data_IF_850544940800
#
_entry.id   IF_850544940800
#
_cell.length_a   1.000
_cell.length_b   1.000
_cell.length_c   1.000
_cell.angle_alpha   90.00
_cell.angle_beta   90.00
_cell.angle_gamma   90.00
#
_symmetry.space_group_name_H-M   'P 1'
#
loop_
_entity.id
_entity.type
_entity.pdbx_description
1 polymer ?
#
# COMPACT_ATOMS: atom_id res chain seq x y z
N UNK A 1 3.77 7.38 21.80
CA UNK A 1 2.43 7.58 21.51
C UNK A 1 2.04 6.64 20.65
N UNK A 2 0.92 6.07 20.65
CA UNK A 2 0.47 5.27 19.56
C UNK A 2 -0.12 6.36 18.61
N UNK A 3 -0.14 4.75 16.75
CA UNK A 3 -0.70 5.76 15.97
C UNK A 3 -1.35 4.79 15.57
N UNK A 4 -2.81 4.95 14.81
CA UNK A 4 -3.53 4.27 14.19
C UNK A 4 -3.75 4.39 12.76
N UNK A 5 -3.08 3.75 12.38
CA UNK A 5 -3.62 3.66 10.71
C UNK A 5 -4.30 2.34 10.11
N UNK A 6 -5.07 2.90 8.79
CA UNK A 6 -5.85 2.05 8.17
C UNK A 6 -4.87 1.83 6.77
N UNK A 7 -5.35 0.20 7.10
CA UNK A 7 -4.62 -0.88 5.46
C UNK A 7 -5.58 -0.54 4.64
N UNK A 8 -6.01 -0.41 3.27
CA UNK A 8 -6.65 -1.19 2.32
C UNK A 8 -6.20 -1.25 1.81
N UNK A 9 -6.12 -2.59 0.86
CA UNK A 9 -5.14 -2.45 -0.42
C UNK A 9 -6.13 -3.09 -1.21
N UNK A 10 -5.93 -3.69 -2.87
CA UNK A 10 -6.48 -4.46 -3.68
C UNK A 10 -8.09 -4.36 -4.12
N UNK A 11 -8.21 -3.05 -4.24
CA UNK A 11 -9.91 -2.51 -4.84
C UNK A 11 -9.94 -2.54 -5.92
N UNK A 12 -9.10 -2.79 -6.70
CA UNK A 12 -9.53 -3.32 -8.38
C UNK A 12 -10.77 -2.94 -9.40
N UNK A 13 -10.68 -1.30 -8.90
CA UNK A 13 -11.66 -0.56 -9.20
C UNK A 13 -11.54 -0.81 -10.79
N UNK A 14 -12.95 -0.60 -11.38
CA UNK A 14 -12.70 -0.90 -12.82
C UNK A 14 -13.47 0.61 -13.44
N UNK A 15 -13.52 0.73 -14.81
CA UNK A 15 -14.19 1.98 -15.28
C UNK A 15 -15.79 1.95 -15.17
N UNK A 16 -16.21 1.13 -15.15
CA UNK A 16 -17.74 0.93 -14.51
C UNK A 16 -17.89 0.09 -13.63
N UNK A 17 -18.57 1.09 -12.57
CA UNK A 17 -19.03 0.77 -11.62
C UNK A 17 -20.00 -0.45 -10.99
N UNK A 18 -20.63 -0.70 -12.69
CA UNK A 18 -21.98 -2.01 -12.24
C UNK A 18 -20.74 -3.66 -13.07
N UNK A 19 -19.33 -3.69 -13.15
CA UNK A 19 -18.57 -4.65 -13.35
C UNK A 19 -18.43 -5.34 -12.52
N UNK A 20 -19.02 -6.83 -12.93
CA UNK A 20 -18.36 -7.89 -12.30
C UNK A 20 -17.50 -8.66 -12.22
N UNK A 21 -16.10 -8.63 -11.29
CA UNK A 21 -14.97 -9.51 -11.79
C UNK A 21 -15.21 -10.67 -10.68
N UNK A 22 -15.04 -12.11 -10.99
CA UNK A 22 -14.54 -13.01 -10.47
C UNK A 22 -16.05 -12.92 -9.32
N UNK A 23 -17.25 -12.68 -9.80
CA UNK A 23 -18.74 -12.51 -9.02
C UNK A 23 -18.44 -11.32 -8.14
N UNK A 24 -17.63 -10.33 -7.37
CA UNK A 24 -17.32 -9.48 -6.85
C UNK A 24 -17.86 -7.88 -7.73
N UNK A 25 -18.88 -7.59 -7.37
CA UNK A 25 -18.74 -5.68 -7.44
C UNK A 25 -17.78 -5.20 -6.99
N UNK A 26 -16.60 -4.76 -7.43
CA UNK A 26 -15.49 -3.99 -6.84
C UNK A 26 -15.89 -3.01 -6.18
N UNK A 27 -16.51 -2.40 -7.17
CA UNK A 27 -17.30 -0.70 -6.46
C UNK A 27 -17.86 -0.70 -4.86
N UNK A 28 -18.32 -1.49 -5.19
CA UNK A 28 -20.21 -1.85 -4.41
C UNK A 28 -19.00 -2.58 -3.02
N UNK A 29 -18.37 -3.19 -3.25
CA UNK A 29 -17.43 -4.12 -2.05
C UNK A 29 -16.78 -3.05 -0.92
N UNK A 30 -16.00 -1.65 -2.53
CA UNK A 30 -15.03 -0.86 -1.82
C UNK A 30 -15.60 0.03 -1.10
N UNK A 31 -17.46 0.49 -1.06
CA UNK A 31 -18.14 1.41 -1.31
C UNK A 31 -18.44 1.06 0.43
N UNK A 32 -18.74 0.24 0.44
CA UNK A 32 -19.23 -1.22 1.88
C UNK A 32 -18.39 -0.57 2.82
N UNK A 33 -16.83 -1.44 2.42
CA UNK A 33 -15.78 -1.34 3.45
C UNK A 33 -15.49 0.26 4.18
N UNK A 34 -15.31 1.38 3.29
CA UNK A 34 -15.27 2.68 3.13
C UNK A 34 -16.27 3.21 4.43
N UNK A 35 -17.49 2.82 3.76
CA UNK A 35 -18.73 3.34 4.87
C UNK A 35 -18.56 3.01 6.42
N UNK A 36 -18.13 1.23 6.53
CA UNK A 36 -17.54 0.93 7.84
C UNK A 36 -16.95 1.61 8.58
N UNK A 37 -15.55 2.20 7.93
CA UNK A 37 -14.60 2.85 7.87
C UNK A 37 -14.31 4.30 8.69
N UNK A 38 -15.73 4.79 7.73
CA UNK A 38 -16.10 6.52 8.34
C UNK A 38 -16.79 6.32 9.42
N UNK A 39 -18.03 5.25 9.88
CA UNK A 39 -18.58 4.71 10.96
C UNK A 39 -17.90 4.61 12.11
N UNK A 40 -16.99 3.71 11.91
CA UNK A 40 -16.06 2.94 13.14
C UNK A 40 -14.70 3.55 13.17
N UNK A 41 -14.03 4.16 12.32
CA UNK A 41 -12.40 4.29 12.70
C UNK A 41 -12.56 5.95 12.34
N UNK A 42 -13.15 6.94 12.69
CA UNK A 42 -13.10 7.94 12.76
C UNK A 42 -11.81 9.07 13.16
N UNK A 43 -11.22 8.17 14.59
CA UNK A 43 -10.30 8.84 15.33
C UNK A 43 -8.35 7.55 14.70
N UNK A 44 -8.52 7.23 13.44
CA UNK A 44 -7.30 6.89 12.52
C UNK A 44 -6.82 8.35 12.22
N UNK A 45 -5.35 8.57 12.21
CA UNK A 45 -4.01 8.88 12.01
C UNK A 45 -3.84 8.95 10.44
N UNK A 46 -4.28 8.37 9.84
CA UNK A 46 -3.98 7.99 8.59
C UNK A 46 -4.63 6.72 8.00
N UNK A 47 -4.66 6.85 6.41
CA UNK A 47 -5.01 5.70 5.83
C UNK A 47 -4.22 5.53 4.83
N UNK A 48 -3.97 4.08 4.78
CA UNK A 48 -2.62 3.44 3.42
C UNK A 48 -3.70 3.16 2.09
N UNK A 49 -3.81 3.51 1.27
CA UNK A 49 -4.15 2.49 0.14
C UNK A 49 -2.74 1.78 -0.90
N UNK A 50 -2.71 0.55 -0.44
CA UNK A 50 -1.82 0.08 -0.74
C UNK A 50 -1.48 -0.76 -2.11
N UNK A 51 -1.97 -0.24 -2.62
CA UNK A 51 -2.13 -0.41 -4.62
C UNK A 51 -3.11 -1.61 -5.22
N UNK A 52 -2.92 -2.24 -6.02
CA UNK A 52 -4.09 -2.60 -7.02
C UNK A 52 -5.21 -1.58 -7.31
N UNK A 53 -5.33 -0.16 -6.85
CA UNK A 53 -6.50 0.33 -6.66
C UNK A 53 -7.56 0.87 -8.12
N UNK A 54 -6.82 0.46 -9.51
CA UNK A 54 -7.30 -0.01 -10.25
C UNK A 54 -7.05 -1.05 -10.88
N UNK A 55 -8.12 -1.92 -11.80
CA UNK A 55 -8.58 -3.03 -12.42
C UNK A 55 -7.69 -2.81 -13.75
N UNK A 56 -7.87 -1.94 -14.22
CA UNK A 56 -8.17 -1.93 -16.06
C UNK A 56 -7.11 -0.35 -16.30
N UNK A 57 -6.27 0.26 -15.65
CA UNK A 57 -5.68 1.22 -15.67
C UNK A 57 -6.22 2.52 -16.29
N UNK A 58 -8.23 2.50 -16.21
CA UNK A 58 -8.55 3.44 -17.35
C UNK A 58 -8.27 4.61 -15.73
N UNK A 59 -8.55 6.20 -16.47
CA UNK A 59 -8.88 7.19 -15.63
C UNK A 59 -10.16 7.12 -15.04
N UNK A 60 -11.35 6.25 -15.55
CA UNK A 60 -12.58 6.64 -15.02
C UNK A 60 -12.64 5.50 -13.65
N UNK A 61 -11.74 4.89 -13.63
CA UNK A 61 -11.61 3.69 -12.69
C UNK A 61 -10.92 4.69 -10.97
N UNK A 62 -9.97 5.61 -11.57
CA UNK A 62 -9.59 6.54 -10.51
C UNK A 62 -10.25 7.27 -10.18
N UNK A 63 -11.40 7.85 -11.35
CA UNK A 63 -12.44 8.63 -10.78
C UNK A 63 -13.54 8.25 -10.07
N UNK A 64 -13.68 6.92 -10.09
CA UNK A 64 -14.90 5.80 -8.96
C UNK A 64 -13.66 5.85 -7.97
N UNK A 65 -12.24 5.57 -7.18
CA UNK A 65 -11.86 5.72 -6.30
C UNK A 65 -12.29 7.29 -5.94
N UNK A 66 -11.87 8.39 -6.42
CA UNK A 66 -11.99 9.78 -6.02
C UNK A 66 -13.43 9.95 -5.49
N UNK A 67 -14.48 9.55 -5.87
CA UNK A 67 -15.69 9.81 -5.51
C UNK A 67 -15.87 8.78 -3.92
N UNK A 68 -15.36 7.63 -4.23
CA UNK A 68 -14.75 6.90 -3.03
C UNK A 68 -14.64 7.59 -1.69
N UNK A 69 -13.50 8.78 -2.00
CA UNK A 69 -12.87 8.90 -1.29
C UNK A 69 -13.04 10.48 -0.95
N UNK A 70 -14.30 11.27 -1.08
CA UNK A 70 -14.31 12.70 -1.01
C UNK A 70 -14.60 12.89 -0.11
N UNK A 71 -15.49 12.04 0.79
CA UNK A 71 -15.68 12.83 2.23
C UNK A 71 -14.93 12.47 3.43
N UNK A 72 -13.76 11.80 3.12
CA UNK A 72 -12.59 11.43 3.87
C UNK A 72 -11.80 12.85 4.34
N UNK A 73 -11.26 12.88 5.64
CA UNK A 73 -10.86 14.23 6.36
C UNK A 73 -9.15 13.83 6.62
N UNK A 74 -9.31 12.29 6.85
CA UNK A 74 -7.88 12.34 7.24
C UNK A 74 -6.76 12.07 6.33
N UNK A 75 -5.65 12.51 6.26
CA UNK A 75 -4.85 11.77 4.96
C UNK A 75 -4.97 10.06 4.99
N UNK A 76 -4.38 10.29 3.53
CA UNK A 76 -4.76 9.46 2.06
C UNK A 76 -3.56 8.98 1.84
N UNK A 77 -2.86 8.40 2.10
CA UNK A 77 -1.17 8.06 1.03
C UNK A 77 -1.84 6.76 0.11
N UNK A 78 -1.49 7.19 -0.83
CA UNK A 78 -1.84 6.30 -2.49
C UNK A 78 -0.43 5.45 -2.50
N UNK A 79 -0.57 4.12 -3.30
CA UNK A 79 0.73 3.67 -3.31
C UNK A 79 0.10 2.83 -4.42
N UNK A 80 1.05 2.22 -5.50
CA UNK A 80 0.82 1.56 -6.57
C UNK A 80 0.88 0.22 -6.44
N UNK A 81 -0.14 -0.45 -6.96
CA UNK A 81 0.13 -2.52 -7.19
C UNK A 81 0.77 -2.21 -8.66
N UNK A 82 0.82 -3.69 -9.44
CA UNK A 82 1.11 -3.97 -10.59
C UNK A 82 -0.16 -3.55 -11.63
N UNK A 83 -1.71 -3.68 -11.22
CA UNK A 83 -2.52 -3.17 -11.90
C UNK A 83 -2.52 -1.44 -11.68
N UNK A 84 -2.02 -0.83 -11.32
CA UNK A 84 -1.69 1.03 -11.23
C UNK A 84 -0.85 1.91 -12.42
N UNK A 85 -1.56 2.80 -12.54
CA UNK A 85 -0.70 4.17 -12.95
C UNK A 85 -0.18 5.18 -12.37
N UNK A 86 1.16 4.52 -11.80
CA UNK A 86 1.90 5.74 -10.86
C UNK A 86 1.61 7.07 -11.33
N UNK A 87 1.63 7.68 -12.78
CA UNK A 87 1.39 8.69 -13.38
C UNK A 87 0.00 9.39 -13.04
N UNK A 88 -0.72 8.68 -12.65
CA UNK A 88 -2.53 8.49 -12.39
C UNK A 88 -2.45 8.89 -10.88
N UNK A 89 -1.66 8.44 -10.41
CA UNK A 89 -1.67 8.19 -8.63
C UNK A 89 -1.20 9.45 -8.08
N UNK A 90 -0.22 9.82 -9.23
CA UNK A 90 0.59 11.39 -8.79
C UNK A 90 -0.13 12.24 -8.92
N UNK A 91 -1.04 12.00 -10.28
CA UNK A 91 -1.99 13.54 -10.76
C UNK A 91 -2.55 13.44 -9.72
N UNK A 92 -3.22 12.44 -8.96
CA UNK A 92 -4.57 12.54 -8.13
C UNK A 92 -3.76 12.98 -6.51
N UNK A 93 -2.95 12.71 -6.37
CA UNK A 93 -2.09 13.10 -4.99
C UNK A 93 -1.86 14.78 -5.05
N UNK A 94 -2.43 15.48 -5.83
CA UNK A 94 -2.15 17.10 -6.09
C UNK A 94 -3.80 17.38 -5.38
N UNK A 95 -4.44 16.69 -5.08
CA UNK A 95 -5.65 17.22 -4.46
C UNK A 95 -5.93 16.90 -3.02
N UNK A 96 -6.12 17.60 -2.37
CA UNK A 96 -6.65 17.89 -0.83
C UNK A 96 -5.81 17.12 0.06
N UNK A 97 -6.42 15.74 0.69
CA UNK A 97 -5.90 15.14 1.16
C UNK A 97 -5.03 13.93 0.91
N UNK A 98 -5.44 13.72 -0.24
CA UNK A 98 -4.21 12.55 -0.94
C UNK A 98 -3.04 12.93 -1.42
N UNK A 99 -1.96 11.58 -0.87
CA UNK A 99 -0.70 11.98 -1.33
C UNK A 99 -0.28 10.45 -1.98
N UNK A 100 0.53 11.07 -2.81
CA UNK A 100 2.20 9.81 -3.35
C UNK A 100 3.45 10.29 -3.16
N UNK A 101 3.59 9.79 -1.90
CA UNK A 101 4.80 9.67 -1.41
C UNK A 101 5.30 8.39 -0.54
N UNK A 102 6.71 8.46 -0.63
CA UNK A 102 7.85 6.99 -0.22
C UNK A 102 7.47 7.69 1.15
N UNK A 103 7.58 8.18 2.13
CA UNK A 103 7.51 8.83 4.04
C UNK A 103 6.97 9.82 4.42
N UNK A 104 6.18 9.24 5.51
CA UNK A 104 5.69 10.47 6.37
C UNK A 104 6.19 9.76 7.67
N UNK A 105 5.98 10.80 8.56
CA UNK A 105 6.01 10.48 10.26
C UNK A 105 5.02 11.02 10.93
N UNK A 106 4.74 10.41 12.07
CA UNK A 106 3.51 10.26 12.93
C UNK A 106 4.47 9.94 14.15
N UNK A 107 4.80 11.56 14.98
CA UNK A 107 5.35 11.18 16.38
C UNK A 107 7.13 10.61 16.34
N UNK A 108 7.09 9.91 16.83
CA UNK A 108 8.47 8.89 16.76
C UNK A 108 8.06 7.57 15.96
N UNK A 109 7.29 7.82 15.10
CA UNK A 109 7.07 6.59 13.85
C UNK A 109 7.66 6.74 12.78
N UNK A 110 8.34 6.66 12.10
CA UNK A 110 7.92 6.42 10.49
C UNK A 110 7.28 5.26 9.94
N UNK A 111 6.56 5.94 8.84
CA UNK A 111 5.80 5.10 7.38
C UNK A 111 7.14 5.03 6.38
N UNK A 112 7.16 3.92 5.92
CA UNK A 112 7.81 4.05 4.69
C UNK A 112 7.31 3.14 3.82
N UNK A 113 6.69 3.96 2.27
CA UNK A 113 6.21 3.07 1.54
C UNK A 113 7.11 3.08 0.25
N UNK A 114 7.14 1.48 -0.32
CA UNK A 114 7.80 1.37 -1.35
C UNK A 114 6.78 0.94 -2.59
N UNK A 115 7.30 2.00 -3.62
CA UNK A 115 6.94 1.21 -4.95
C UNK A 115 7.45 0.04 -5.78
N UNK A 116 6.80 -0.50 -5.27
CA UNK A 116 7.44 -2.07 -6.00
C UNK A 116 7.12 -2.90 -7.18
N UNK A 117 6.15 -1.08 -7.82
CA UNK A 117 5.87 -2.00 -9.29
C UNK A 117 6.99 -2.05 -10.49
N UNK A 118 7.16 -2.97 -10.87
CA UNK A 118 7.57 -3.16 -12.25
C UNK A 118 7.26 -3.16 -13.51
N UNK A 119 7.91 -2.34 -14.72
CA UNK A 119 6.89 -2.32 -15.15
C UNK A 119 7.00 -3.57 -16.67
N UNK A 120 6.16 -3.82 -16.96
CA UNK A 120 5.61 -4.64 -17.45
C UNK A 120 5.64 -6.22 -17.10
N UNK A 121 5.74 -6.38 -16.05
CA UNK A 121 5.52 -7.72 -15.29
C UNK A 121 4.51 -7.25 -13.71
N UNK A 122 4.10 -8.56 -13.54
CA UNK A 122 3.44 -8.95 -12.14
C UNK A 122 3.95 -8.83 -10.71
N UNK A 123 5.51 -9.40 -11.12
CA UNK A 123 6.31 -9.19 -10.00
C UNK A 123 6.56 -7.88 -10.01
N UNK A 124 7.16 -7.66 -8.25
CA UNK A 124 8.01 -6.43 -7.48
C UNK A 124 9.13 -6.53 -7.55
N UNK A 125 9.79 -4.92 -7.40
CA UNK A 125 11.08 -4.85 -7.56
C UNK A 125 11.25 -3.83 -6.47
N UNK A 126 12.49 -3.63 -5.76
CA UNK A 126 12.79 -2.71 -4.88
C UNK A 126 13.81 -1.82 -5.67
N UNK A 127 12.82 -0.54 -5.68
CA UNK A 127 14.57 0.50 -6.29
C UNK A 127 15.25 0.95 -5.26
N UNK A 128 16.93 1.00 -6.07
CA UNK A 128 17.50 1.14 -5.41
C UNK A 128 17.56 2.65 -4.75
N UNK A 129 17.06 3.68 -5.40
CA UNK A 129 16.91 5.00 -5.12
C UNK A 129 16.07 5.22 -3.57
N UNK A 130 14.68 4.71 -3.37
CA UNK A 130 14.23 4.60 -2.48
C UNK A 130 14.58 3.44 -1.54
N UNK A 131 15.17 2.44 -1.96
CA UNK A 131 16.38 1.53 -0.58
C UNK A 131 17.39 2.91 0.03
N UNK A 132 17.86 3.32 -0.59
CA UNK A 132 18.62 4.58 -0.27
C UNK A 132 17.78 5.37 0.83
N UNK A 133 16.40 6.06 0.44
CA UNK A 133 16.10 6.71 1.41
C UNK A 133 15.39 6.27 2.40
N UNK A 134 15.07 4.45 2.08
CA UNK A 134 15.01 3.92 3.69
C UNK A 134 15.58 3.83 4.87
N UNK A 135 17.24 3.73 3.83
CA UNK A 135 18.33 3.84 4.83
C UNK A 135 18.87 4.92 5.93
N UNK A 136 18.44 6.39 5.39
CA UNK A 136 18.31 7.36 5.75
C UNK A 136 17.20 7.80 6.94
N UNK A 137 16.12 6.91 6.67
CA UNK A 137 14.92 6.70 7.45
C UNK A 137 15.42 6.16 8.72
N UNK A 138 16.00 4.97 8.46
CA UNK A 138 16.43 3.62 9.20
C UNK A 138 17.91 4.26 10.30
N UNK A 139 18.64 5.30 9.79
CA UNK A 139 19.33 5.61 10.62
C UNK A 139 18.94 6.99 11.25
N UNK A 140 17.93 7.96 10.86
CA UNK A 140 17.32 8.99 11.25
C UNK A 140 16.82 8.77 13.03
N UNK A 141 17.87 9.09 13.90
CA UNK A 141 17.44 9.27 15.42
C UNK A 141 16.16 9.79 15.69
N UNK A 142 15.20 10.31 14.96
CA UNK A 142 14.09 10.91 15.50
C UNK A 142 13.05 10.04 15.31
N UNK A 143 13.34 8.95 14.98
CA UNK A 143 12.30 7.49 14.18
C UNK A 143 12.70 6.51 15.31
N UNK A 144 12.07 5.94 16.26
CA UNK A 144 11.93 4.73 17.12
C UNK A 144 11.17 3.98 16.79
N UNK A 145 10.19 3.99 15.69
CA UNK A 145 9.92 3.17 15.31
C UNK A 145 9.55 3.09 13.50
N UNK A 146 9.54 2.21 12.64
CA UNK A 146 9.04 2.10 11.65
C UNK A 146 8.43 0.93 11.48
N UNK A 147 7.20 1.38 10.69
CA UNK A 147 6.27 0.46 9.77
C UNK A 147 6.67 0.49 8.20
N UNK A 148 7.03 -0.64 7.38
CA UNK A 148 7.12 -0.59 6.04
C UNK A 148 5.80 -0.45 5.12
N UNK A 149 5.45 -0.21 4.59
CA UNK A 149 3.82 -1.14 3.45
C UNK A 149 4.47 -1.26 2.27
N UNK A 150 4.29 -2.02 1.18
CA UNK A 150 4.53 -2.61 0.08
C UNK A 150 3.37 -3.14 -0.69
N UNK A 151 3.29 -2.96 -1.71
CA UNK A 151 2.17 -3.85 -2.63
C UNK A 151 2.67 -5.66 -2.65
N UNK A 152 3.88 -5.96 -3.47
CA UNK A 152 4.23 -6.77 -3.56
C UNK A 152 4.76 -7.39 -2.42
N UNK A 153 4.34 -8.76 -1.83
CA UNK A 153 4.67 -9.91 -0.60
C UNK A 153 6.33 -9.72 -0.68
N UNK A 154 6.85 -9.73 -0.11
CA UNK A 154 8.70 -9.93 0.15
C UNK A 154 8.92 -11.26 0.69
N UNK A 155 8.33 -12.45 0.84
CA UNK A 155 8.16 -13.73 1.01
C UNK A 155 7.38 -14.28 0.97
N UNK A 156 7.89 -15.95 0.50
CA UNK A 156 6.95 -16.78 -0.10
C UNK A 156 5.80 -17.38 1.01
N UNK A 157 4.36 -17.18 0.52
CA UNK A 157 3.56 -17.45 1.16
C UNK A 157 2.79 -18.92 0.64
N UNK A 158 3.53 -19.76 0.37
CA UNK A 158 2.65 -21.38 0.26
C UNK A 158 1.40 -21.39 -1.43
N UNK A 159 1.51 -20.18 -1.89
CA UNK A 159 0.57 -20.30 -3.09
C UNK A 159 1.84 -20.63 -4.12
N UNK A 160 1.29 -21.94 -5.59
CA UNK A 160 1.42 -22.03 -6.25
C UNK A 160 1.91 -21.17 -7.59
N UNK A 161 0.99 -19.76 -7.67
CA UNK A 161 0.31 -19.19 -8.16
C UNK A 161 1.28 -17.39 -7.86
N UNK A 162 0.93 -16.59 -6.27
CA UNK A 162 1.36 -15.82 -6.03
C UNK A 162 2.93 -15.92 -5.80
N UNK A 163 3.61 -17.39 -5.14
CA UNK A 163 4.86 -16.94 -4.84
C UNK A 163 5.61 -17.46 -6.24
N UNK A 164 5.09 -16.70 -7.67
CA UNK A 164 5.80 -16.30 -8.66
C UNK A 164 6.09 -14.80 -8.79
N UNK A 165 4.99 -14.22 -8.56
CA UNK A 165 5.11 -12.92 -8.42
C UNK A 165 5.50 -11.92 -7.32
N UNK A 166 6.04 -12.69 -6.40
CA UNK A 166 7.28 -11.87 -5.59
C UNK A 166 7.98 -10.45 -6.04
N UNK A 167 8.47 -9.87 -4.90
CA UNK A 167 9.29 -8.86 -5.17
C UNK A 167 10.60 -9.61 -5.35
N UNK A 168 11.32 -9.30 -6.66
CA UNK A 168 12.52 -10.01 -6.98
C UNK A 168 13.59 -10.04 -5.98
N UNK A 169 14.10 -8.65 -5.68
CA UNK A 169 15.39 -8.76 -4.53
C UNK A 169 14.89 -8.18 -3.25
N UNK A 170 13.82 -9.13 -2.69
CA UNK A 170 13.42 -9.03 -1.68
C UNK A 170 14.27 -9.06 -0.68
N UNK A 171 15.23 -9.96 -0.51
CA UNK A 171 16.65 -9.93 0.43
C UNK A 171 17.04 -8.72 0.90
N UNK A 172 17.37 -7.46 -0.13
CA UNK A 172 17.42 -6.21 0.64
C UNK A 172 17.07 -5.87 1.93
N UNK A 173 15.89 -5.76 1.38
CA UNK A 173 14.92 -5.68 2.59
C UNK A 173 14.57 -6.66 3.52
N UNK A 174 14.55 -7.60 3.27
CA UNK A 174 14.83 -8.62 4.57
C UNK A 174 15.51 -9.00 5.23
N UNK A 175 17.07 -8.86 4.87
CA UNK A 175 18.27 -8.19 5.44
C UNK A 175 18.17 -6.92 6.39
N UNK A 176 17.39 -6.03 5.63
CA UNK A 176 17.57 -4.74 7.11
C UNK A 176 16.64 -5.15 7.78
N UNK A 177 15.47 -5.79 7.50
CA UNK A 177 13.89 -6.14 8.48
C UNK A 177 14.98 -6.75 9.76
N UNK A 178 16.26 -8.21 9.19
CA UNK A 178 16.47 -8.79 10.29
C UNK A 178 17.36 -7.88 11.30
N UNK A 179 18.52 -7.01 10.83
CA UNK A 179 19.46 -6.07 11.19
C UNK A 179 18.76 -4.78 12.03
N UNK A 180 17.49 -4.71 12.08
CA UNK A 180 17.18 -2.95 12.59
C UNK A 180 15.83 -3.43 13.45
N UNK A 181 16.13 -3.02 14.73
CA UNK A 181 15.21 -3.31 15.91
C UNK A 181 13.72 -2.04 15.66
N UNK A 182 14.19 -1.89 14.74
CA UNK A 182 13.09 -0.59 14.16
C UNK A 182 12.12 -0.62 13.76
N UNK A 183 12.08 -1.78 13.11
CA UNK A 183 11.10 -1.49 11.68
C UNK A 183 10.55 -3.00 12.64
N UNK A 184 9.10 -2.36 12.97
CA UNK A 184 8.16 -3.34 13.51
C UNK A 184 6.93 -4.24 13.01
N UNK A 185 7.06 -3.58 11.76
CA UNK A 185 5.49 -4.30 10.69
C UNK A 185 6.38 -4.03 9.47
N UNK A 186 6.09 -4.83 9.07
CA UNK A 186 6.00 -4.73 7.33
C UNK A 186 4.49 -5.34 6.74
N UNK A 187 3.71 -4.53 5.84
CA UNK A 187 2.00 -4.41 5.38
C UNK A 187 2.42 -4.53 3.93
N UNK A 188 1.52 -5.45 3.48
CA UNK A 188 1.27 -6.05 1.95
C UNK A 188 0.09 -5.71 1.56
N UNK A 189 -0.30 -6.20 -0.05
CA UNK A 189 -1.18 -6.11 -0.69
C UNK A 189 -1.10 -7.86 -1.54
N UNK A 190 -1.64 -7.39 -2.56
CA UNK A 190 -1.34 -8.39 -3.63
C UNK A 190 -1.53 -9.96 -3.74
N UNK A 191 -1.75 -10.71 -2.44
CA UNK A 191 -2.23 -11.95 -2.62
C UNK A 191 -3.49 -12.43 -2.20
N UNK A 192 -4.19 -11.38 -2.28
CA UNK A 192 -5.67 -11.53 -1.64
C UNK A 192 -5.79 -12.99 -0.57
N UNK A 193 -5.14 -12.92 0.34
CA UNK A 193 -5.48 -13.77 1.38
C UNK A 193 -5.07 -13.28 2.94
N UNK A 194 -5.27 -13.86 3.73
CA UNK A 194 -4.97 -13.53 5.12
C UNK A 194 -3.86 -14.26 4.85
N UNK A 195 -2.14 -13.61 5.31
CA UNK A 195 -1.05 -14.30 5.64
C UNK A 195 -0.55 -13.27 7.08
N UNK A 196 0.48 -14.09 7.60
CA UNK A 196 1.28 -13.55 8.52
C UNK A 196 2.39 -14.10 8.76
N UNK A 197 4.08 -13.98 8.63
CA UNK A 197 4.97 -14.36 9.33
C UNK A 197 5.77 -13.81 9.92
N UNK A 198 6.91 -14.37 11.05
CA UNK A 198 7.71 -13.68 11.86
C UNK A 198 9.13 -13.94 11.19
N UNK A 199 9.38 -12.40 10.89
CA UNK A 199 10.81 -12.79 10.02
C UNK A 199 11.93 -12.68 10.97
N UNK A 200 12.03 -11.96 12.15
CA UNK A 200 12.91 -12.27 13.52
C UNK A 200 12.94 -13.54 14.47
N UNK A 201 12.86 -14.56 13.99
CA UNK A 201 13.48 -15.65 14.54
C UNK A 201 14.95 -16.55 14.63
#
# INVERSE_FOLDING_TARGET
>A
MSVKIIQITDLHLNKSKELIVNGVNTYNSANSVLDKIKKDENDADCMILSGDLSNDYSRESYDNLMMLLKDFKLPIYLMSGNHDSPALLKELSNTNNLHFTNFNAFNNWGVFMFNTKKENSPNGILNEDELRCFDNVLHNSLYEYIIVFLHHHPVLIGSTSMDTMVIENADLLINKIKNSEKIRAVCWGHVHTEYYANLRS
#
